data_IF_283457532829
#
_entry.id   IF_283457532829
#
_cell.length_a   1.000
_cell.length_b   1.000
_cell.length_c   1.000
_cell.angle_alpha   90.00
_cell.angle_beta   90.00
_cell.angle_gamma   90.00
#
_symmetry.space_group_name_H-M   'P 1'
#
loop_
_entity.id
_entity.type
_entity.pdbx_description
1 polymer ?
#
# COMPACT_ATOMS: atom_id res chain seq x y z
N UNK A 1 1.76 -19.56 -14.85
CA UNK A 1 -0.13 -19.58 -15.25
C UNK A 1 -0.36 -21.31 -15.33
N UNK A 2 0.22 -22.05 -15.75
CA UNK A 2 -0.39 -23.74 -14.85
C UNK A 2 -1.00 -23.87 -13.90
N UNK A 3 -0.11 -23.30 -12.35
CA UNK A 3 -0.67 -23.35 -11.62
C UNK A 3 -2.19 -22.57 -11.37
N UNK A 4 -2.54 -21.24 -12.35
CA UNK A 4 -4.36 -20.95 -12.46
C UNK A 4 -5.11 -22.18 -13.31
N UNK A 5 -4.43 -22.76 -13.96
CA UNK A 5 -5.36 -23.66 -14.63
C UNK A 5 -5.58 -23.51 -16.04
N UNK A 6 -4.95 -21.96 -16.53
CA UNK A 6 -4.84 -21.37 -17.73
C UNK A 6 -4.17 -22.18 -19.08
N UNK A 7 -4.87 -22.10 -20.27
CA UNK A 7 -4.31 -22.82 -21.24
C UNK A 7 -4.04 -21.77 -22.30
N UNK A 8 -3.37 -22.07 -23.81
CA UNK A 8 -3.76 -21.50 -24.64
C UNK A 8 -3.24 -19.80 -24.96
N UNK A 9 -2.52 -19.96 -23.96
CA UNK A 9 -2.52 -17.96 -23.84
C UNK A 9 -0.98 -18.24 -24.98
N UNK A 10 -0.97 -17.39 -25.45
CA UNK A 10 -0.17 -16.65 -26.52
C UNK A 10 0.91 -17.02 -25.88
N UNK A 11 2.65 -16.89 -26.26
CA UNK A 11 3.64 -17.12 -25.84
C UNK A 11 4.39 -15.92 -25.82
N UNK A 12 3.57 -14.44 -26.13
CA UNK A 12 4.46 -13.39 -26.40
C UNK A 12 3.29 -12.88 -25.04
N UNK A 13 2.63 -12.81 -24.58
CA UNK A 13 1.51 -12.52 -23.28
C UNK A 13 2.35 -13.38 -22.55
N UNK A 14 2.67 -14.52 -22.50
CA UNK A 14 3.55 -15.70 -21.57
C UNK A 14 4.58 -14.69 -21.00
N UNK A 15 5.60 -14.45 -22.01
CA UNK A 15 6.74 -13.36 -21.58
C UNK A 15 6.25 -12.18 -20.69
N UNK A 16 5.09 -11.50 -21.62
CA UNK A 16 4.72 -10.52 -20.75
C UNK A 16 4.39 -10.44 -19.01
N UNK A 17 3.84 -11.48 -18.75
CA UNK A 17 3.29 -12.32 -17.73
C UNK A 17 4.37 -12.27 -16.66
N UNK A 18 5.90 -13.00 -17.82
CA UNK A 18 6.87 -13.42 -16.96
C UNK A 18 7.81 -12.27 -16.64
N UNK A 19 7.69 -10.94 -16.99
CA UNK A 19 8.72 -9.49 -16.87
C UNK A 19 7.77 -9.37 -16.02
N UNK A 20 6.42 -9.20 -15.10
CA UNK A 20 5.67 -8.85 -13.99
C UNK A 20 6.14 -9.56 -13.00
N UNK A 21 7.43 -10.39 -12.97
CA UNK A 21 7.75 -11.06 -11.68
C UNK A 21 8.70 -9.92 -11.07
N UNK A 22 9.61 -9.08 -12.21
CA UNK A 22 10.60 -8.14 -12.21
C UNK A 22 9.97 -7.00 -11.95
N UNK A 23 8.68 -6.91 -11.47
CA UNK A 23 8.08 -5.41 -11.42
C UNK A 23 7.35 -5.29 -10.00
N UNK A 24 7.47 -4.61 -9.34
CA UNK A 24 6.85 -3.93 -8.09
C UNK A 24 5.92 -3.18 -7.89
N UNK A 25 4.41 -3.17 -7.38
CA UNK A 25 3.76 -1.84 -7.91
C UNK A 25 3.64 -1.62 -5.94
N UNK A 26 3.43 -0.24 -5.37
CA UNK A 26 3.29 0.13 -4.21
C UNK A 26 4.26 -1.23 -3.34
N UNK A 27 4.68 -1.88 -3.39
CA UNK A 27 5.79 -2.58 -2.60
C UNK A 27 5.28 -3.85 -2.89
N UNK A 28 3.79 -4.50 -3.59
CA UNK A 28 4.06 -5.86 -4.10
C UNK A 28 4.42 -6.04 -5.02
N UNK A 29 4.55 -7.52 -5.26
CA UNK A 29 5.28 -8.17 -6.55
C UNK A 29 4.12 -7.79 -7.64
N UNK A 30 4.32 -7.67 -8.84
CA UNK A 30 3.48 -7.44 -9.76
C UNK A 30 2.93 -8.46 -10.02
N UNK A 31 3.41 -9.91 -10.44
CA UNK A 31 2.91 -10.88 -11.14
C UNK A 31 2.23 -11.96 -9.63
N UNK A 32 3.09 -11.75 -8.64
CA UNK A 32 2.00 -12.18 -6.93
C UNK A 32 0.45 -12.01 -7.00
N UNK A 33 0.17 -10.36 -7.00
CA UNK A 33 -0.32 -9.57 -6.84
C UNK A 33 -1.92 -9.68 -8.24
N UNK A 34 -0.94 -10.08 -9.38
CA UNK A 34 -2.02 -10.71 -10.50
C UNK A 34 -2.46 -11.75 -10.21
N UNK A 35 -1.05 -12.88 -9.96
CA UNK A 35 -2.24 -14.26 -9.71
C UNK A 35 -2.98 -14.25 -8.98
N UNK A 36 -3.00 -13.25 -7.68
CA UNK A 36 -4.05 -13.25 -6.63
C UNK A 36 -5.63 -13.06 -7.13
N UNK A 37 -5.56 -11.76 -8.02
CA UNK A 37 -6.72 -11.01 -8.30
C UNK A 37 -7.05 -12.11 -9.44
N UNK A 38 -6.31 -13.38 -10.42
CA UNK A 38 -6.92 -14.05 -10.99
C UNK A 38 -7.99 -15.03 -10.16
N UNK A 39 -7.15 -15.61 -8.83
CA UNK A 39 -7.51 -16.44 -7.78
C UNK A 39 -8.89 -15.87 -7.52
N UNK A 40 -8.95 -15.19 -7.17
CA UNK A 40 -10.30 -13.76 -6.71
C UNK A 40 -11.33 -13.99 -7.70
N UNK A 41 -10.98 -13.35 -8.95
CA UNK A 41 -11.46 -13.50 -10.24
C UNK A 41 -12.48 -14.62 -10.42
N UNK A 42 -11.71 -15.55 -10.40
CA UNK A 42 -12.41 -17.32 -10.48
C UNK A 42 -13.22 -17.29 -9.84
N UNK A 43 -13.13 -17.03 -8.17
CA UNK A 43 -14.32 -17.73 -7.40
C UNK A 43 -15.40 -16.21 -7.66
N UNK A 44 -15.41 -15.00 -7.42
CA UNK A 44 -16.01 -14.49 -7.84
C UNK A 44 -17.08 -14.76 -9.10
N UNK A 45 -16.54 -15.18 -10.07
CA UNK A 45 -17.29 -15.45 -11.07
C UNK A 45 -17.74 -17.17 -11.27
N UNK A 46 -17.30 -17.92 -10.30
CA UNK A 46 -18.31 -18.96 -10.49
C UNK A 46 -19.49 -18.57 -9.48
N UNK A 47 -19.40 -17.91 -8.06
CA UNK A 47 -20.59 -17.76 -7.70
C UNK A 47 -21.40 -17.09 -8.03
N UNK A 48 -21.30 -16.12 -9.09
CA UNK A 48 -22.19 -15.24 -10.13
C UNK A 48 -22.59 -15.82 -11.36
N UNK A 49 -22.44 -17.47 -11.32
CA UNK A 49 -22.61 -18.12 -12.07
C UNK A 49 -21.80 -17.89 -13.89
N UNK A 50 -20.92 -16.50 -13.72
CA UNK A 50 -20.07 -16.26 -15.01
C UNK A 50 -18.89 -17.34 -15.63
N UNK A 51 -18.22 -17.54 -16.74
CA UNK A 51 -17.30 -18.15 -16.58
C UNK A 51 -15.86 -17.89 -15.80
N UNK A 52 -15.19 -19.11 -14.88
CA UNK A 52 -14.00 -18.94 -14.35
C UNK A 52 -13.26 -18.74 -14.56
N UNK A 53 -12.71 -19.63 -15.96
CA UNK A 53 -11.32 -19.35 -16.64
C UNK A 53 -11.22 -18.40 -17.33
N UNK A 54 -12.32 -17.64 -17.76
CA UNK A 54 -12.38 -16.52 -18.55
C UNK A 54 -12.06 -15.19 -17.41
N UNK A 55 -12.34 -15.67 -16.41
CA UNK A 55 -12.20 -14.16 -15.52
C UNK A 55 -10.69 -14.51 -14.82
N UNK A 56 -10.41 -15.54 -14.30
CA UNK A 56 -8.80 -15.62 -14.20
C UNK A 56 -8.36 -15.28 -15.17
N UNK A 57 -8.51 -15.71 -16.41
CA UNK A 57 -7.05 -15.33 -17.53
C UNK A 57 -7.53 -13.51 -17.73
N UNK A 58 -8.69 -13.04 -17.56
CA UNK A 58 -8.47 -11.33 -17.51
C UNK A 58 -7.77 -11.13 -15.95
N UNK A 59 -7.86 -11.42 -14.87
CA UNK A 59 -7.49 -11.02 -13.65
C UNK A 59 -6.17 -10.88 -13.72
N UNK A 60 -5.44 -12.32 -14.64
CA UNK A 60 -3.97 -12.40 -14.78
C UNK A 60 -3.19 -11.40 -15.96
N UNK A 61 -4.60 -11.11 -16.68
CA UNK A 61 -3.63 -10.20 -17.76
C UNK A 61 -4.36 -8.65 -17.58
N UNK A 62 -5.09 -8.35 -16.77
CA UNK A 62 -5.63 -7.28 -16.23
C UNK A 62 -4.13 -5.73 -16.21
N UNK A 63 -2.80 -6.56 -15.67
CA UNK A 63 -1.81 -5.46 -15.13
C UNK A 63 -0.59 -5.79 -15.96
N UNK A 64 -0.82 -6.63 -17.19
CA UNK A 64 0.66 -6.64 -18.29
C UNK A 64 0.86 -5.63 -18.55
N UNK A 65 0.16 -4.28 -18.74
CA UNK A 65 0.90 -2.87 -19.28
C UNK A 65 1.37 -2.50 -18.14
N UNK A 66 1.83 -2.58 -17.55
CA UNK A 66 3.07 -1.89 -16.04
C UNK A 66 4.27 -2.36 -16.03
N UNK A 67 4.38 -3.18 -17.48
CA UNK A 67 5.91 -3.84 -17.86
C UNK A 67 6.22 -3.58 -19.48
N UNK A 68 6.21 -2.22 -19.80
CA UNK A 68 6.82 -1.31 -21.32
C UNK A 68 7.20 -2.29 -21.61
N UNK A 69 7.38 -2.48 -23.44
CA UNK A 69 8.29 -3.22 -24.25
C UNK A 69 9.57 -2.04 -24.24
N UNK A 70 8.76 -0.90 -24.71
CA UNK A 70 9.83 0.64 -25.50
C UNK A 70 8.91 1.99 -24.54
N UNK A 71 10.14 2.92 -24.74
CA UNK A 71 10.31 4.30 -24.50
C UNK A 71 8.33 4.91 -24.96
N UNK A 72 7.95 4.83 -25.96
CA UNK A 72 6.63 5.25 -26.73
C UNK A 72 5.68 4.43 -25.76
N UNK A 73 5.87 3.28 -25.12
CA UNK A 73 4.51 2.25 -24.08
C UNK A 73 4.50 3.64 -22.87
N UNK A 74 5.37 3.99 -22.60
CA UNK A 74 5.00 4.79 -20.89
C UNK A 74 4.08 5.66 -20.70
N UNK A 75 4.08 6.41 -22.02
CA UNK A 75 3.34 7.25 -22.17
C UNK A 75 1.70 6.60 -22.33
N UNK A 76 1.64 5.28 -22.13
CA UNK A 76 0.04 4.70 -22.49
C UNK A 76 -0.29 4.47 -21.02
N UNK A 77 -1.29 4.39 -20.91
CA UNK A 77 -2.23 4.32 -19.66
C UNK A 77 -2.24 2.60 -19.84
N UNK A 78 -1.80 2.11 -18.42
CA UNK A 78 -1.88 0.64 -18.51
C UNK A 78 -2.52 -0.32 -18.64
N UNK A 79 -3.85 -0.21 -18.07
CA UNK A 79 -4.91 -0.71 -18.87
C UNK A 79 -4.75 -1.16 -20.04
N UNK A 80 -5.09 0.17 -20.94
CA UNK A 80 -5.19 0.50 -22.52
C UNK A 80 -3.95 -0.17 -23.11
N UNK A 81 -2.97 -0.08 -22.74
CA UNK A 81 -1.30 -0.72 -23.53
C UNK A 81 -1.64 -2.50 -23.40
N UNK A 82 -2.35 -2.85 -22.21
CA UNK A 82 -2.37 -4.04 -21.78
C UNK A 82 -3.64 -5.12 -22.68
N UNK A 83 -4.91 -3.63 -22.82
CA UNK A 83 -5.82 -4.25 -23.99
C UNK A 83 -5.44 -4.23 -24.91
N UNK A 84 -4.93 -3.66 -25.43
CA UNK A 84 -4.22 -3.93 -27.43
C UNK A 84 -3.23 -4.52 -26.90
N UNK A 85 -2.38 -5.30 -25.85
CA UNK A 85 -1.41 -6.40 -26.51
C UNK A 85 -2.40 -7.70 -26.42
N UNK A 86 -3.09 -7.57 -25.53
CA UNK A 86 -4.17 -8.96 -25.39
C UNK A 86 -4.73 -8.58 -26.54
N UNK A 87 -5.36 -8.04 -27.31
CA UNK A 87 -6.10 -7.90 -28.73
C UNK A 87 -5.40 -8.22 -29.93
N UNK A 88 -4.37 -7.64 -29.86
CA UNK A 88 -2.55 -8.01 -30.81
C UNK A 88 -2.56 -9.32 -30.95
N UNK A 89 -2.51 -10.33 -29.88
CA UNK A 89 -2.44 -11.63 -29.46
C UNK A 89 -3.40 -12.60 -29.45
N UNK A 90 -4.81 -12.00 -29.58
CA UNK A 90 -5.50 -12.82 -30.08
C UNK A 90 -6.80 -13.71 -29.00
N UNK A 91 -6.78 -12.42 -28.01
CA UNK A 91 -7.14 -12.28 -26.97
C UNK A 91 -8.75 -12.17 -27.04
N UNK A 92 -9.72 -12.90 -26.34
CA UNK A 92 -11.27 -12.37 -26.68
C UNK A 92 -11.72 -11.08 -26.18
N UNK A 93 -12.62 -10.52 -26.99
CA UNK A 93 -13.13 -9.15 -26.82
C UNK A 93 -13.15 -8.36 -25.11
N UNK A 94 -14.03 -9.71 -24.56
CA UNK A 94 -14.54 -9.91 -23.48
C UNK A 94 -13.28 -9.83 -22.31
N UNK A 95 -12.02 -10.29 -22.55
CA UNK A 95 -11.06 -10.22 -22.03
C UNK A 95 -9.96 -9.01 -22.20
N UNK A 96 -10.71 -8.61 -23.46
CA UNK A 96 -9.51 -7.28 -24.05
C UNK A 96 -10.39 -6.26 -23.33
N UNK A 97 -11.61 -5.98 -23.06
CA UNK A 97 -12.29 -5.17 -22.38
C UNK A 97 -12.04 -5.21 -20.63
N UNK A 98 -12.47 -6.40 -20.12
CA UNK A 98 -11.97 -6.34 -18.96
C UNK A 98 -10.33 -5.84 -18.51
N UNK A 99 -9.45 -5.98 -19.52
CA UNK A 99 -8.00 -5.48 -19.29
C UNK A 99 -8.20 -3.86 -19.00
N UNK A 100 -8.97 -3.47 -20.38
CA UNK A 100 -8.75 -1.76 -20.46
C UNK A 100 -9.52 -1.00 -19.92
N UNK A 101 -10.92 -1.42 -19.07
CA UNK A 101 -11.68 -1.11 -18.60
C UNK A 101 -11.70 -1.25 -16.82
N UNK A 102 -10.35 -1.48 -16.51
CA UNK A 102 -10.50 -2.13 -15.15
C UNK A 102 -9.95 -0.94 -13.77
N UNK A 103 -9.64 0.31 -14.51
CA UNK A 103 -9.74 1.96 -14.18
C UNK A 103 -10.48 2.84 -15.29
N UNK A 104 -11.40 2.25 -15.15
CA UNK A 104 -12.85 3.50 -16.08
C UNK A 104 -12.28 3.86 -17.31
N UNK A 105 -10.94 3.70 -17.64
CA UNK A 105 -10.20 4.20 -18.99
C UNK A 105 -11.29 4.08 -20.17
N UNK A 106 -12.11 3.32 -20.52
CA UNK A 106 -13.22 2.64 -21.43
C UNK A 106 -14.04 2.19 -20.86
N UNK A 107 -15.51 2.08 -21.63
CA UNK A 107 -16.73 1.09 -21.00
C UNK A 107 -16.36 -0.02 -20.50
N UNK A 108 -17.38 -0.21 -19.37
CA UNK A 108 -17.06 -1.80 -19.48
C UNK A 108 -18.57 -2.15 -19.78
N UNK A 109 -17.98 -2.83 -20.80
CA UNK A 109 -18.95 -3.99 -21.89
C UNK A 109 -19.47 -5.56 -21.74
N UNK A 110 -18.82 -5.95 -20.44
CA UNK A 110 -18.80 -6.89 -19.78
C UNK A 110 -19.16 -6.83 -18.55
N UNK A 111 -19.33 -8.26 -17.89
CA UNK A 111 -19.46 -8.32 -16.26
C UNK A 111 -18.23 -8.77 -15.83
N UNK A 112 -17.27 -9.11 -16.68
CA UNK A 112 -15.74 -9.20 -16.15
C UNK A 112 -15.25 -8.47 -15.53
N UNK A 113 -15.46 -6.69 -16.79
CA UNK A 113 -14.55 -5.78 -15.99
C UNK A 113 -14.72 -5.27 -14.68
N UNK A 114 -16.12 -5.18 -14.08
CA UNK A 114 -16.43 -4.84 -12.49
C UNK A 114 -15.77 -5.81 -11.69
N UNK A 115 -15.73 -6.88 -12.66
CA UNK A 115 -15.19 -8.30 -11.77
C UNK A 115 -14.12 -8.38 -11.37
N UNK A 116 -12.98 -7.95 -12.27
CA UNK A 116 -11.62 -7.63 -12.55
C UNK A 116 -11.17 -6.14 -11.53
N UNK A 117 -11.74 -5.40 -11.50
CA UNK A 117 -11.73 -4.25 -11.00
C UNK A 117 -12.08 -4.36 -9.15
N UNK A 118 -13.43 -4.89 -9.23
CA UNK A 118 -13.72 -5.37 -6.95
C UNK A 118 -12.31 -6.55 -6.59
N UNK A 119 -11.82 -7.53 -7.99
CA UNK A 119 -10.99 -8.51 -7.49
C UNK A 119 -9.18 -7.93 -7.24
N UNK A 120 -9.03 -6.63 -7.99
CA UNK A 120 -8.36 -5.66 -7.91
C UNK A 120 -8.09 -4.88 -6.56
N UNK A 121 -9.27 -4.37 -6.16
CA UNK A 121 -9.11 -3.74 -5.37
C UNK A 121 -8.98 -4.80 -4.08
N UNK A 122 -9.92 -5.81 -3.78
CA UNK A 122 -9.97 -6.66 -2.68
C UNK A 122 -8.09 -7.00 -2.69
N UNK A 123 -7.14 -6.88 -3.33
CA UNK A 123 -5.87 -7.57 -3.70
C UNK A 123 -5.04 -6.86 -2.91
N UNK A 124 -5.25 -5.49 -3.33
CA UNK A 124 -4.60 -4.09 -3.02
C UNK A 124 -4.72 -3.60 -1.39
N UNK A 125 -5.97 -3.87 -0.95
CA UNK A 125 -6.85 -3.37 0.34
C UNK A 125 -6.20 -4.56 1.18
N UNK A 126 -5.50 -5.53 1.34
CA UNK A 126 -5.36 -6.68 1.99
C UNK A 126 -4.14 -6.09 3.24
N UNK A 127 -4.33 -6.17 4.22
CA UNK A 127 -3.17 -5.81 5.82
C UNK A 127 -2.20 -6.03 4.96
N UNK A 128 -0.92 -5.53 4.98
CA UNK A 128 1.08 -5.44 4.46
C UNK A 128 0.77 -5.85 3.19
N UNK A 129 -0.07 -5.81 2.10
CA UNK A 129 0.24 -5.87 0.63
C UNK A 129 0.67 -4.42 -0.21
N UNK A 130 1.04 -3.59 0.42
CA UNK A 130 1.18 -2.20 0.17
C UNK A 130 2.10 -1.57 0.65
N UNK A 131 3.00 -1.51 0.77
CA UNK A 131 4.84 -0.79 1.78
C UNK A 131 4.50 0.54 1.73
N UNK A 132 3.42 1.36 1.08
CA UNK A 132 3.02 2.58 1.06
C UNK A 132 2.53 2.99 2.84
N UNK A 133 1.88 2.26 3.29
CA UNK A 133 1.46 2.16 4.38
C UNK A 133 2.17 1.97 5.48
N UNK A 134 3.39 1.14 5.63
CA UNK A 134 4.60 1.36 6.59
C UNK A 134 5.88 2.84 6.30
N UNK A 135 5.33 3.09 5.18
CA UNK A 135 6.36 4.61 5.09
C UNK A 135 6.01 5.68 5.61
N UNK A 136 4.50 5.75 5.21
CA UNK A 136 3.73 6.77 5.83
C UNK A 136 3.19 6.60 7.55
N UNK A 137 3.00 5.50 7.61
CA UNK A 137 2.97 5.00 9.26
C UNK A 137 4.63 5.53 10.04
N UNK A 138 5.68 5.11 9.13
CA UNK A 138 6.62 5.23 10.16
C UNK A 138 7.13 6.76 9.76
N UNK A 139 6.60 8.01 8.60
CA UNK A 139 6.54 9.14 8.59
C UNK A 139 5.62 9.86 9.76
N UNK A 140 4.50 9.43 9.93
CA UNK A 140 3.80 9.74 11.12
C UNK A 140 4.02 9.56 12.45
N UNK A 141 4.82 8.66 12.70
CA UNK A 141 5.35 8.35 14.09
C UNK A 141 6.76 9.08 14.18
N UNK A 142 7.52 9.44 13.30
CA UNK A 142 8.77 10.33 13.20
C UNK A 142 7.99 12.04 13.35
N UNK A 143 6.86 12.30 12.46
CA UNK A 143 6.25 13.81 12.88
C UNK A 143 5.83 13.81 14.63
N UNK A 144 5.29 12.80 15.16
CA UNK A 144 4.83 12.63 16.74
C UNK A 144 5.79 13.26 17.49
N UNK A 145 6.83 12.57 17.15
CA UNK A 145 8.73 12.81 17.58
C UNK A 145 8.93 13.80 17.46
N UNK A 146 8.60 14.94 16.27
CA UNK A 146 8.99 15.98 16.11
C UNK A 146 8.67 16.90 16.95
N UNK A 147 7.27 16.76 16.88
CA UNK A 147 6.41 17.92 17.93
C UNK A 147 6.70 17.98 18.97
N UNK A 148 7.56 17.43 19.81
CA UNK A 148 7.88 17.49 21.12
C UNK A 148 9.20 17.90 20.88
N UNK A 149 10.18 17.61 19.81
CA UNK A 149 11.16 18.47 19.98
C UNK A 149 11.58 19.95 19.92
N UNK A 150 10.15 20.48 19.52
CA UNK A 150 9.73 22.42 19.42
C UNK A 150 9.86 22.86 20.77
N UNK A 151 9.23 21.49 21.78
CA UNK A 151 9.43 21.98 22.80
C UNK A 151 11.55 22.31 23.69
N UNK A 152 11.42 23.95 24.12
CA UNK A 152 12.57 24.06 25.01
C UNK A 152 12.88 22.59 26.48
N UNK A 153 14.12 22.49 26.71
CA UNK A 153 14.34 21.05 27.37
C UNK A 153 13.87 20.30 26.54
N UNK A 154 13.36 19.63 25.91
CA UNK A 154 12.98 18.26 25.70
C UNK A 154 14.77 17.63 25.20
N UNK A 155 15.10 16.44 25.45
CA UNK A 155 16.24 15.96 25.41
C UNK A 155 15.79 14.65 24.18
N UNK A 156 15.00 13.39 24.28
CA UNK A 156 14.30 12.78 23.67
C UNK A 156 13.13 11.92 23.61
N UNK A 157 12.66 12.05 22.54
CA UNK A 157 11.09 12.08 22.13
C UNK A 157 11.07 10.56 21.53
N UNK A 158 9.72 9.44 22.22
CA UNK A 158 9.72 8.75 21.13
C UNK A 158 8.18 8.08 20.75
N UNK A 159 7.94 8.01 20.15
CA UNK A 159 6.11 7.36 19.92
C UNK A 159 6.41 5.75 19.95
N UNK A 160 5.85 5.57 20.94
CA UNK A 160 5.89 3.72 20.88
C UNK A 160 4.47 3.48 21.58
N UNK A 161 4.02 2.04 21.78
CA UNK A 161 2.90 1.33 21.10
C UNK A 161 1.41 2.11 20.08
N UNK A 162 2.45 1.52 18.53
CA UNK A 162 1.95 2.59 17.35
C UNK A 162 1.66 3.46 17.36
N UNK A 163 2.25 4.24 18.11
CA UNK A 163 2.04 5.92 17.89
C UNK A 163 1.10 6.23 18.68
N UNK A 164 0.35 5.55 19.47
CA UNK A 164 -0.47 5.98 21.24
C UNK A 164 0.29 6.22 22.08
N UNK A 165 1.43 6.01 22.62
CA UNK A 165 1.21 7.13 23.60
C UNK A 165 2.90 7.82 22.68
N UNK A 166 2.83 9.15 23.23
CA UNK A 166 4.43 9.31 23.25
C UNK A 166 5.01 9.79 24.71
N UNK A 167 6.53 9.46 24.94
CA UNK A 167 7.45 9.44 25.70
C UNK A 167 8.52 10.36 25.67
N UNK A 168 8.44 11.64 26.12
CA UNK A 168 9.39 12.60 26.06
C UNK A 168 10.47 12.55 27.46
N UNK A 169 11.38 12.50 27.29
CA UNK A 169 12.41 12.83 27.96
C UNK A 169 13.01 14.19 28.22
N UNK A 170 13.37 14.70 29.76
CA UNK A 170 13.75 15.88 29.53
C UNK A 170 14.90 16.25 30.10
N UNK A 171 15.35 17.51 30.05
CA UNK A 171 16.92 17.68 31.10
C UNK A 171 16.42 17.96 32.16
N UNK A 172 17.22 17.37 33.64
CA UNK A 172 16.56 17.47 34.38
C UNK A 172 17.09 19.29 35.44
N UNK A 173 18.16 19.13 34.72
CA UNK A 173 18.80 20.50 34.95
C UNK A 173 17.56 22.01 34.24
N UNK A 174 17.61 21.77 33.27
CA UNK A 174 16.84 22.68 32.39
C UNK A 174 14.89 22.45 32.90
N UNK A 175 14.31 21.81 33.89
CA UNK A 175 12.93 21.65 33.29
C UNK A 175 12.76 21.42 34.93
N UNK A 176 11.97 21.58 35.48
CA UNK A 176 11.05 21.75 36.74
C UNK A 176 10.23 20.64 37.04
N UNK A 177 9.65 20.08 37.99
CA UNK A 177 8.27 19.20 38.00
C UNK A 177 7.42 19.48 37.38
N UNK A 178 7.43 21.23 38.14
CA UNK A 178 6.05 21.83 37.93
C UNK A 178 5.81 22.00 36.15
N UNK A 179 7.36 22.40 35.76
CA UNK A 179 7.12 22.50 33.92
C UNK A 179 7.27 21.60 33.18
N UNK A 180 7.74 20.29 33.88
CA UNK A 180 7.29 19.24 33.46
C UNK A 180 5.86 18.64 32.41
N UNK A 181 5.07 19.07 34.31
CA UNK A 181 3.84 18.76 34.38
C UNK A 181 2.94 19.64 33.13
N UNK A 182 3.23 21.09 32.76
CA UNK A 182 2.52 21.46 31.81
C UNK A 182 3.15 21.28 30.32
N UNK A 183 4.22 20.82 30.17
CA UNK A 183 4.84 20.34 28.96
C UNK A 183 4.15 18.97 28.60
N UNK A 184 3.88 18.48 29.33
CA UNK A 184 2.79 17.12 28.83
C UNK A 184 1.78 17.39 28.34
N UNK A 185 1.08 18.41 29.13
CA UNK A 185 -0.34 18.90 28.53
C UNK A 185 0.21 20.11 27.23
N UNK A 186 0.98 20.78 27.38
CA UNK A 186 1.04 21.68 26.36
C UNK A 186 1.50 20.88 24.59
N UNK A 187 1.95 20.13 24.95
CA UNK A 187 2.60 19.06 23.85
C UNK A 187 1.03 18.15 23.31
N UNK A 188 0.54 17.83 24.35
CA UNK A 188 -0.60 16.76 24.07
C UNK A 188 -1.96 17.58 23.14
N UNK A 189 -1.87 18.85 23.73
CA UNK A 189 -2.97 20.25 22.67
C UNK A 189 -2.19 20.55 21.83
N UNK A 190 -0.87 20.78 21.47
CA UNK A 190 -0.69 20.78 19.82
C UNK A 190 -0.32 19.45 19.07
N UNK A 191 -0.07 18.41 19.79
CA UNK A 191 -0.48 17.37 18.64
C UNK A 191 -2.02 17.33 18.54
N UNK A 192 -2.92 17.58 19.40
CA UNK A 192 -4.23 17.36 18.58
C UNK A 192 -4.92 18.89 17.55
N UNK A 193 -4.02 19.58 17.82
CA UNK A 193 -4.26 20.80 16.77
C UNK A 193 -3.31 21.22 15.51
N UNK A 194 -2.05 20.42 15.74
CA UNK A 194 -1.07 20.32 14.37
C UNK A 194 -1.54 18.70 13.65
N UNK A 195 -1.78 17.93 14.60
CA UNK A 195 -1.76 16.28 13.71
C UNK A 195 -3.15 15.81 13.60
N UNK A 196 -3.40 15.67 12.77
CA UNK A 196 -4.72 14.28 12.48
C UNK A 196 -4.79 13.30 13.10
N UNK A 197 -4.42 13.10 14.10
CA UNK A 197 -4.52 11.70 14.41
C UNK A 197 -5.55 11.03 15.17
N UNK A 198 -5.93 9.74 14.42
CA UNK A 198 -7.11 8.67 14.86
C UNK A 198 -7.09 8.16 16.01
N UNK A 199 -8.15 8.64 17.23
CA UNK A 199 -8.09 8.43 18.62
C UNK A 199 -6.88 9.07 19.78
N UNK A 200 -6.97 8.45 20.75
CA UNK A 200 -6.19 9.42 21.87
C UNK A 200 -4.78 9.27 21.68
N UNK A 201 -4.06 9.68 21.84
CA UNK A 201 -2.28 9.59 22.39
C UNK A 201 -2.25 10.47 23.88
N UNK A 202 -1.64 9.47 24.19
CA UNK A 202 -0.95 9.73 25.85
C UNK A 202 0.22 10.44 25.80
N UNK A 203 0.34 11.45 26.21
CA UNK A 203 1.70 12.17 26.24
C UNK A 203 2.29 11.97 27.84
N UNK A 204 3.27 11.21 28.04
CA UNK A 204 4.24 11.25 29.10
C UNK A 204 5.72 11.55 28.89
N UNK A 205 5.73 12.84 30.25
CA UNK A 205 6.99 13.80 30.58
C UNK A 205 7.93 13.25 31.34
N UNK A 206 9.11 12.72 31.41
CA UNK A 206 9.84 11.73 32.09
C UNK A 206 10.76 12.99 32.54
N UNK A 207 10.88 13.06 33.66
CA UNK A 207 12.31 13.93 34.23
C UNK A 207 13.06 13.22 34.79
N UNK A 208 14.29 12.92 34.54
CA UNK A 208 15.01 11.69 34.93
C UNK A 208 17.03 12.73 35.32
N UNK A 209 17.43 12.08 36.38
CA UNK A 209 18.53 12.46 36.65
C UNK A 209 19.55 11.08 36.82
N UNK A 210 20.15 10.96 35.92
CA UNK A 210 20.89 10.09 36.31
C UNK A 210 22.81 10.63 36.96
N UNK A 211 23.02 9.61 37.98
CA UNK A 211 24.11 9.54 38.41
C UNK A 211 24.82 8.09 38.96
N UNK A 212 25.91 7.76 38.19
CA UNK A 212 26.74 6.92 37.62
C UNK A 212 27.93 6.99 38.19
N UNK A 213 28.19 5.89 39.29
CA UNK A 213 29.53 5.75 40.11
C UNK A 213 30.42 4.35 39.36
N UNK A 214 31.40 4.53 39.43
CA UNK A 214 31.91 3.43 38.98
C UNK A 214 33.13 2.87 39.92
N UNK A 215 32.84 2.00 40.38
CA UNK A 215 33.75 0.76 41.60
C UNK A 215 35.08 0.10 40.95
N UNK A 216 36.48 0.19 41.17
CA UNK A 216 37.50 -0.11 41.10
C UNK A 216 37.51 -1.16 41.91
#
# INVERSE_FOLDING_TARGET
VIDLGIHGLNPELIKLVGRMKYRSSYGQNLLQHSREVAKLCGVMAAELGLNPKLAKRAGLLHDIGKVPDSEADVETPHAILGMKWAEKYGEKPEVCNAIGAHHDEIEMTTLLSPIIQVCDAISGARPGARRQVLDSYIQRLKDLEAVAFEFPGVKKAYAIQAGRELRVIVESEKVSDDRAASLSFEISQKIQTDMTYPGQVKVTVIRETRAVNIAK
#
